data_IF_524321573277
#
_entry.id   IF_524321573277
#
_cell.length_a   1.000
_cell.length_b   1.000
_cell.length_c   1.000
_cell.angle_alpha   90.00
_cell.angle_beta   90.00
_cell.angle_gamma   90.00
#
_symmetry.space_group_name_H-M   'P 1'
#
loop_
_entity.id
_entity.type
_entity.pdbx_description
1 polymer ?
#
# COMPACT_ATOMS: atom_id res chain seq x y z
N UNK A 1 10.40 8.17 -14.44
CA UNK A 1 9.84 6.89 -14.86
C UNK A 1 9.34 6.49 -13.79
N UNK A 2 8.14 6.10 -13.13
CA UNK A 2 7.84 4.91 -12.76
C UNK A 2 8.25 3.85 -13.09
N UNK A 3 8.45 2.50 -11.82
CA UNK A 3 7.92 1.22 -11.50
C UNK A 3 7.75 0.42 -10.80
N UNK A 4 7.07 -0.47 -11.03
CA UNK A 4 6.55 -1.37 -10.06
C UNK A 4 7.41 -2.80 -10.12
N UNK A 5 8.63 -2.82 -9.62
CA UNK A 5 9.30 -4.29 -9.85
C UNK A 5 9.03 -5.36 -7.90
N UNK A 6 8.28 -6.52 -8.41
CA UNK A 6 7.61 -7.64 -7.43
C UNK A 6 8.74 -7.54 -6.59
N UNK A 7 8.51 -7.93 -5.16
CA UNK A 7 9.02 -8.19 -4.40
C UNK A 7 9.61 -9.58 -4.05
N UNK A 8 10.42 -10.46 -4.23
CA UNK A 8 10.91 -11.95 -4.48
C UNK A 8 11.93 -11.98 -3.67
N UNK A 9 12.27 -13.42 -3.59
CA UNK A 9 13.33 -13.76 -2.62
C UNK A 9 14.60 -13.48 -3.70
N UNK A 10 14.76 -13.12 -4.35
CA UNK A 10 16.10 -12.57 -5.28
C UNK A 10 16.40 -11.30 -5.06
N UNK A 11 15.55 -10.25 -4.63
CA UNK A 11 15.33 -8.98 -4.01
C UNK A 11 15.10 -8.64 -2.44
N UNK A 12 14.38 -9.44 -1.87
CA UNK A 12 13.99 -8.90 -0.54
C UNK A 12 14.92 -8.55 0.37
N UNK A 13 16.37 -8.27 0.25
CA UNK A 13 17.19 -7.70 1.10
C UNK A 13 17.39 -6.31 0.63
N UNK A 14 16.93 -5.88 -0.68
CA UNK A 14 16.58 -4.37 -0.90
C UNK A 14 15.52 -3.67 0.43
N UNK A 15 14.95 -4.15 1.43
CA UNK A 15 14.17 -4.02 2.42
C UNK A 15 14.86 -3.55 3.33
N UNK A 16 16.38 -4.00 3.66
CA UNK A 16 16.91 -3.67 4.67
C UNK A 16 17.49 -2.31 4.66
N UNK A 17 17.51 -1.11 3.57
CA UNK A 17 17.69 -0.29 3.67
C UNK A 17 16.07 0.66 4.21
N UNK A 18 14.98 0.32 4.31
CA UNK A 18 13.61 1.00 4.51
C UNK A 18 13.86 0.49 5.97
N UNK A 19 14.53 -0.78 6.17
CA UNK A 19 14.19 -0.89 8.04
C UNK A 19 14.98 0.06 8.43
N UNK A 20 16.57 0.20 7.69
CA UNK A 20 17.58 1.31 8.76
C UNK A 20 17.16 2.19 8.75
N UNK A 21 15.93 2.64 7.63
CA UNK A 21 15.78 4.48 7.93
C UNK A 21 14.19 4.37 8.24
N UNK A 22 13.50 3.39 8.63
CA UNK A 22 12.10 3.40 9.76
C UNK A 22 12.29 4.18 10.93
N UNK A 23 13.37 3.85 11.64
CA UNK A 23 13.19 5.25 12.82
C UNK A 23 13.54 6.43 12.65
N UNK A 24 14.13 7.10 11.89
CA UNK A 24 14.37 8.13 11.38
C UNK A 24 13.42 8.90 10.55
N UNK A 25 13.22 8.57 9.83
CA UNK A 25 11.83 8.71 8.75
C UNK A 25 10.75 8.25 8.83
N UNK A 26 10.51 7.13 8.44
CA UNK A 26 9.01 6.80 8.59
C UNK A 26 8.34 6.32 9.86
N UNK A 27 8.58 6.35 11.17
CA UNK A 27 8.05 5.99 11.94
C UNK A 27 7.34 7.16 12.75
N UNK A 28 7.87 8.52 12.10
CA UNK A 28 6.83 10.08 12.31
C UNK A 28 5.83 9.63 11.40
N UNK A 29 5.22 8.87 10.74
CA UNK A 29 4.47 8.49 9.79
C UNK A 29 3.76 7.72 10.28
N UNK A 30 3.90 6.67 11.64
CA UNK A 30 2.82 5.55 12.27
C UNK A 30 2.65 4.93 11.24
N UNK A 31 3.45 5.02 9.83
CA UNK A 31 2.90 3.99 8.74
C UNK A 31 3.52 2.20 9.09
N UNK A 32 3.13 1.47 8.13
CA UNK A 32 3.51 -0.20 8.11
C UNK A 32 4.43 0.43 6.71
N UNK A 33 5.65 -0.14 7.09
CA UNK A 33 6.81 -0.65 6.05
C UNK A 33 6.48 -1.70 5.33
N UNK A 34 6.11 -3.02 5.76
CA UNK A 34 5.56 -4.45 5.53
C UNK A 34 4.08 -4.81 5.32
N UNK A 35 3.82 -5.60 4.33
CA UNK A 35 2.67 -6.09 4.77
C UNK A 35 2.22 -6.83 6.12
N UNK A 36 1.00 -7.20 6.55
CA UNK A 36 0.80 -7.68 7.68
C UNK A 36 1.89 -8.75 7.77
N UNK A 37 1.40 -9.55 7.04
CA UNK A 37 1.81 -10.88 6.84
C UNK A 37 3.08 -11.63 6.23
N UNK A 38 4.47 -10.67 5.83
CA UNK A 38 5.53 -10.30 5.81
C UNK A 38 6.81 -11.30 5.41
N UNK A 39 6.35 -12.02 6.80
CA UNK A 39 7.35 -12.85 6.90
C UNK A 39 7.30 -14.41 6.12
N UNK A 40 5.90 -14.54 5.34
CA UNK A 40 5.23 -15.67 4.81
C UNK A 40 4.92 -14.97 3.35
N UNK A 41 5.90 -13.97 2.56
CA UNK A 41 5.97 -12.88 1.87
C UNK A 41 5.81 -14.15 0.35
N UNK A 42 7.09 -15.57 0.44
CA UNK A 42 6.74 -16.10 -1.02
C UNK A 42 5.59 -17.06 -1.15
N UNK A 43 5.33 -17.71 0.35
CA UNK A 43 4.20 -18.33 0.54
C UNK A 43 2.60 -17.93 -0.07
N UNK A 44 2.58 -16.63 0.47
CA UNK A 44 1.07 -15.65 0.05
C UNK A 44 1.79 -15.03 -1.04
N UNK A 45 2.18 -14.67 -1.56
CA UNK A 45 2.50 -14.52 -3.04
C UNK A 45 2.37 -15.46 -4.28
N UNK A 46 2.64 -16.82 -3.92
CA UNK A 46 2.41 -18.07 -4.58
C UNK A 46 0.48 -18.42 -5.04
N UNK A 47 0.19 -18.67 -3.66
CA UNK A 47 -0.97 -18.34 -3.26
C UNK A 47 -1.75 -17.33 -3.57
N UNK A 48 -1.56 -16.31 -4.16
CA UNK A 48 -2.37 -14.26 -4.91
C UNK A 48 -3.46 -14.00 -3.40
N UNK A 49 -2.64 -14.28 -2.52
CA UNK A 49 -3.03 -13.81 -0.92
C UNK A 49 -2.17 -12.04 -1.18
N UNK A 50 -1.26 -12.14 -1.71
CA UNK A 50 -0.42 -11.07 -1.33
C UNK A 50 -0.10 -10.86 -2.87
N UNK A 51 0.27 -8.99 -3.27
CA UNK A 51 0.65 -8.65 -4.38
C UNK A 51 1.67 -6.94 -3.64
N UNK A 52 2.40 -7.32 -3.81
CA UNK A 52 3.59 -6.64 -3.31
C UNK A 52 4.52 -6.33 -4.05
N UNK A 53 5.07 -5.09 -4.04
CA UNK A 53 6.38 -4.75 -5.26
C UNK A 53 6.97 -3.35 -4.87
N UNK A 54 8.39 -3.46 -4.94
CA UNK A 54 9.11 -1.95 -4.76
C UNK A 54 8.05 -0.68 -5.75
N UNK A 55 8.68 0.39 -5.53
CA UNK A 55 8.70 1.70 -6.28
C UNK A 55 10.29 2.07 -6.84
N UNK A 56 9.79 1.81 -7.99
CA UNK A 56 11.26 2.46 -8.34
C UNK A 56 10.67 3.88 -9.21
N UNK A 57 11.76 4.96 -9.06
CA UNK A 57 11.70 6.51 -9.95
C UNK A 57 13.26 6.19 -10.30
N UNK A 58 13.23 6.56 -11.54
CA UNK A 58 14.22 6.48 -12.06
C UNK A 58 15.55 5.80 -11.85
N UNK A 59 15.42 4.34 -11.64
CA UNK A 59 15.78 3.33 -11.24
C UNK A 59 16.37 3.39 -9.62
N UNK A 60 15.25 4.45 -8.86
CA UNK A 60 15.90 4.63 -7.57
C UNK A 60 14.94 3.91 -6.92
N UNK A 61 14.89 2.70 -5.89
CA UNK A 61 14.00 2.83 -5.35
C UNK A 61 13.67 3.11 -3.98
N UNK A 62 12.21 3.96 -3.78
CA UNK A 62 11.75 5.26 -3.04
C UNK A 62 10.59 4.45 -2.48
N UNK A 63 10.32 2.92 -2.14
CA UNK A 63 9.14 2.44 -1.50
C UNK A 63 8.93 1.17 -1.50
N UNK A 64 7.46 0.89 -1.19
CA UNK A 64 6.75 -0.03 -1.80
C UNK A 64 5.08 -0.31 -1.15
N UNK A 65 4.39 -0.89 -2.52
CA UNK A 65 3.20 -0.46 -2.35
C UNK A 65 2.55 -2.38 -2.45
N UNK A 66 1.48 -2.55 -1.68
CA UNK A 66 0.98 -3.66 -1.64
C UNK A 66 -0.86 -3.68 -1.69
N UNK A 67 -0.79 -4.87 -2.01
CA UNK A 67 -2.38 -5.44 -1.89
C UNK A 67 -2.29 -6.91 -1.15
N UNK A 68 -2.83 -6.90 -0.10
CA UNK A 68 -2.95 -8.27 1.10
C UNK A 68 -4.11 -8.86 0.97
N UNK A 69 -4.56 -9.79 0.91
CA UNK A 69 -6.20 -10.58 1.23
C UNK A 69 -6.02 -11.53 2.64
N UNK A 70 -6.61 -11.71 3.25
CA UNK A 70 -6.50 -12.62 4.58
C UNK A 70 -6.85 -14.39 4.38
N UNK A 71 -7.78 -14.40 3.58
CA UNK A 71 -7.98 -15.63 3.29
C UNK A 71 -8.52 -15.85 1.95
N UNK A 72 -8.19 -17.02 0.92
CA UNK A 72 -8.75 -17.14 -0.33
C UNK A 72 -9.57 -16.87 -0.76
N UNK A 73 -10.95 -16.55 0.08
CA UNK A 73 -11.69 -16.85 0.04
C UNK A 73 -12.65 -15.45 -0.15
N UNK A 74 -11.94 -14.27 0.50
CA UNK A 74 -12.11 -13.14 0.75
C UNK A 74 -12.41 -11.90 -0.82
N UNK A 75 -13.50 -11.25 -1.00
CA UNK A 75 -13.79 -10.02 -1.53
C UNK A 75 -13.21 -8.75 -1.44
N UNK A 76 -12.18 -8.91 -0.55
CA UNK A 76 -11.43 -7.80 -0.06
C UNK A 76 -10.15 -7.59 0.26
N UNK A 77 -9.08 -6.89 -0.09
CA UNK A 77 -8.07 -6.85 -0.21
C UNK A 77 -7.73 -5.39 0.78
N UNK A 78 -6.75 -5.31 1.62
CA UNK A 78 -5.82 -4.05 2.05
C UNK A 78 -5.11 -3.75 1.41
N UNK A 79 -5.29 -2.11 1.08
CA UNK A 79 -3.32 -1.64 0.56
C UNK A 79 -2.69 -0.77 1.67
N UNK A 80 -1.67 -1.30 1.46
CA UNK A 80 -0.26 -0.40 2.07
C UNK A 80 0.43 0.01 1.60
N UNK A 81 0.84 1.60 1.54
CA UNK A 81 2.03 2.48 0.49
C UNK A 81 2.76 2.89 1.43
N UNK A 82 4.69 2.98 1.19
CA UNK A 82 5.02 4.24 1.51
C UNK A 82 6.01 4.62 0.32
N UNK A 83 5.90 5.59 0.59
CA UNK A 83 7.08 6.67 0.12
C UNK A 83 8.30 6.98 1.30
N UNK A 84 9.48 6.58 0.58
CA UNK A 84 10.87 6.88 1.95
C UNK A 84 11.27 8.17 1.58
N UNK A 85 11.03 8.82 0.83
CA UNK A 85 11.74 9.96 0.46
C UNK A 85 11.11 11.04 0.45
N UNK A 86 10.89 12.05 0.92
CA UNK A 86 10.03 13.47 0.92
C UNK A 86 10.01 14.07 -0.11
N UNK A 87 10.96 14.02 -0.53
CA UNK A 87 11.22 14.30 -2.37
C UNK A 87 10.41 14.25 -3.42
N UNK A 88 10.36 12.96 -3.16
CA UNK A 88 9.21 12.15 -4.21
C UNK A 88 8.15 12.55 -3.78
N UNK A 89 7.49 13.01 -2.82
CA UNK A 89 6.04 13.21 -2.25
C UNK A 89 5.14 14.59 -3.48
N UNK A 90 4.16 14.73 -3.32
CA UNK A 90 3.58 15.68 -3.74
C UNK A 90 4.01 15.98 -5.04
N UNK A 91 4.25 14.56 -5.79
CA UNK A 91 4.46 15.14 -7.55
C UNK A 91 3.44 13.93 -8.29
N UNK A 92 2.15 13.28 -7.63
CA UNK A 92 1.53 12.47 -8.29
C UNK A 92 2.10 10.91 -8.39
N UNK A 93 3.08 10.54 -7.54
CA UNK A 93 3.53 9.50 -7.95
C UNK A 93 2.93 8.21 -6.88
N UNK A 94 2.14 9.03 -6.38
CA UNK A 94 1.77 8.00 -4.89
C UNK A 94 -0.02 7.68 -5.59
N UNK A 95 -0.77 8.57 -6.45
CA UNK A 95 -1.70 8.10 -7.45
C UNK A 95 -1.52 7.48 -7.68
N UNK A 96 -0.52 7.79 -9.11
CA UNK A 96 -0.36 6.86 -9.99
C UNK A 96 0.04 5.12 -9.90
N UNK A 97 0.70 5.37 -8.94
CA UNK A 97 1.44 3.54 -8.00
C UNK A 97 0.15 2.95 -7.69
N UNK A 98 -0.90 3.63 -6.75
CA UNK A 98 -1.59 3.52 -6.58
C UNK A 98 -2.66 2.46 -7.08
N UNK A 99 -3.09 3.41 -8.18
CA UNK A 99 -3.90 3.30 -9.04
C UNK A 99 -3.73 1.93 -10.21
N UNK A 100 -2.18 1.64 -10.18
CA UNK A 100 -1.91 0.81 -10.80
C UNK A 100 -1.69 -0.61 -9.55
N UNK A 101 -1.57 -0.47 -8.90
CA UNK A 101 -1.43 -1.66 -7.84
C UNK A 101 -2.79 -1.97 -8.09
N UNK A 102 -4.02 -1.62 -7.65
CA UNK A 102 -5.10 -2.04 -7.75
C UNK A 102 -5.61 -2.32 -8.94
N UNK A 103 -4.98 -2.02 -9.90
CA UNK A 103 -5.44 -2.07 -11.40
C UNK A 103 -5.03 -4.17 -11.49
N UNK A 104 -3.77 -3.94 -11.30
CA UNK A 104 -2.80 -5.34 -11.39
C UNK A 104 -3.16 -5.74 -10.31
N UNK A 105 -3.09 -5.63 -9.16
CA UNK A 105 -3.24 -6.73 -7.89
C UNK A 105 -4.60 -7.09 -7.37
N UNK A 106 -5.62 -6.14 -7.75
CA UNK A 106 -6.96 -6.74 -7.64
C UNK A 106 -7.25 -8.01 -8.91
N UNK A 107 -7.28 -7.87 -9.93
CA UNK A 107 -7.29 -9.02 -10.78
C UNK A 107 -6.39 -10.41 -10.50
N UNK A 108 -5.16 -10.09 -9.95
CA UNK A 108 -4.84 -11.32 -9.44
C UNK A 108 -5.15 -11.53 -8.00
N UNK A 109 -5.46 -10.95 -7.30
CA UNK A 109 -6.00 -11.50 -6.31
C UNK A 109 -7.22 -11.73 -5.79
N UNK A 110 -8.38 -11.55 -7.35
CA UNK A 110 -9.72 -11.64 -7.53
C UNK A 110 -10.32 -11.46 -6.45
N UNK A 111 -10.23 -9.62 -5.81
CA UNK A 111 -11.22 -9.11 -5.13
C UNK A 111 -11.62 -7.70 -5.56
N UNK A 112 -12.84 -7.83 -5.36
CA UNK A 112 -14.28 -6.83 -5.86
C UNK A 112 -13.98 -5.41 -4.96
N UNK A 113 -12.98 -5.25 -3.96
CA UNK A 113 -13.08 -4.19 -3.05
C UNK A 113 -11.82 -3.93 -2.20
N UNK A 114 -11.39 -2.87 -2.33
CA UNK A 114 -9.56 -2.44 -1.77
C UNK A 114 -9.80 -1.73 -0.38
N UNK A 115 -9.89 -2.00 0.69
CA UNK A 115 -9.92 -0.91 1.83
C UNK A 115 -8.36 -0.32 2.44
N UNK A 116 -8.66 0.78 3.28
CA UNK A 116 -7.43 0.98 3.87
C UNK A 116 -7.93 1.13 5.49
N UNK A 117 -7.08 2.08 5.77
CA UNK A 117 -7.42 2.97 7.34
C UNK A 117 -5.67 3.81 7.05
N UNK A 118 -6.32 5.03 7.63
CA UNK A 118 -5.17 6.25 7.37
C UNK A 118 -5.57 7.22 8.70
N UNK A 119 -4.56 7.67 9.07
CA UNK A 119 -4.88 8.56 10.51
C UNK A 119 -5.14 9.70 10.47
N UNK A 120 -6.27 10.23 10.88
CA UNK A 120 -7.15 11.61 10.29
C UNK A 120 -5.85 12.37 10.38
N UNK A 121 -4.56 12.45 11.27
CA UNK A 121 -3.69 13.78 11.27
C UNK A 121 -2.72 13.41 9.98
N UNK A 122 -2.73 12.17 9.24
CA UNK A 122 -2.03 12.22 7.97
C UNK A 122 -2.55 12.63 6.72
N UNK A 123 -2.76 14.16 6.60
CA UNK A 123 -3.83 14.85 5.52
C UNK A 123 -3.29 14.59 3.93
N UNK A 124 -1.75 14.15 4.03
CA UNK A 124 -1.58 14.19 2.70
C UNK A 124 -1.37 12.74 2.15
N UNK A 125 -1.61 11.57 2.88
CA UNK A 125 -1.84 10.01 2.46
C UNK A 125 -3.61 10.46 2.38
N UNK A 126 -4.15 10.93 3.32
CA UNK A 126 -5.95 11.10 2.88
C UNK A 126 -5.89 11.29 1.77
N UNK A 127 -5.33 12.85 1.37
CA UNK A 127 -6.02 13.19 -0.18
C UNK A 127 -5.78 12.32 -1.06
N UNK A 128 -3.84 11.77 -0.70
CA UNK A 128 -3.60 10.91 -2.33
C UNK A 128 -5.11 9.49 -2.17
N UNK A 129 -5.49 9.11 -1.23
CA UNK A 129 -6.53 8.17 -1.18
C UNK A 129 -7.95 8.74 -2.10
N UNK A 130 -8.18 9.95 -1.78
CA UNK A 130 -9.36 10.47 -1.80
C UNK A 130 -8.67 10.99 -3.49
N UNK A 131 -7.87 11.02 -4.18
CA UNK A 131 -7.84 11.38 -5.57
C UNK A 131 -7.39 9.96 -6.25
N UNK A 132 -7.66 9.21 -5.57
CA UNK A 132 -7.30 7.52 -6.51
C UNK A 132 -9.00 7.04 -6.31
N UNK A 133 -9.81 8.07 -5.59
CA UNK A 133 -10.98 7.34 -5.73
C UNK A 133 -11.93 7.14 -4.21
N UNK A 134 -11.28 6.68 -3.42
CA UNK A 134 -11.10 6.01 -2.31
C UNK A 134 -12.33 7.28 -1.38
N UNK A 135 -13.03 6.58 -0.68
CA UNK A 135 -14.14 7.23 0.16
C UNK A 135 -14.02 6.43 1.70
N UNK A 136 -14.74 7.81 2.43
CA UNK A 136 -14.91 7.22 3.77
C UNK A 136 -15.92 6.30 4.19
N UNK A 137 -15.72 5.01 4.86
CA UNK A 137 -16.80 4.21 5.31
C UNK A 137 -16.97 3.97 6.87
N UNK A 138 -15.71 4.66 7.59
CA UNK A 138 -15.58 4.42 8.97
C UNK A 138 -15.01 5.20 9.51
N UNK A 139 -15.04 5.20 10.66
CA UNK A 139 -13.45 5.97 11.57
C UNK A 139 -13.95 5.48 13.03
N UNK A 140 -12.75 5.53 13.40
CA UNK A 140 -12.41 4.81 14.81
C UNK A 140 -11.19 5.87 15.86
N UNK A 141 -11.86 6.18 17.43
CA UNK A 141 -11.17 6.95 17.86
C UNK A 141 -11.11 5.90 19.19
N UNK A 142 -9.47 5.82 19.29
CA UNK A 142 -9.38 5.13 20.54
C UNK A 142 -8.22 5.95 22.07
N UNK A 143 -8.86 5.72 22.84
CA UNK A 143 -8.20 6.84 23.90
C UNK A 143 -6.73 7.23 24.00
N UNK A 144 -6.35 7.97 23.43
CA UNK A 144 -4.88 8.64 23.54
C UNK A 144 -4.28 8.42 22.38
N UNK A 145 -5.23 7.88 20.82
CA UNK A 145 -4.55 7.54 19.75
C UNK A 145 -5.21 8.76 19.10
N UNK A 146 -4.90 9.60 17.47
CA UNK A 146 -5.35 9.74 16.75
C UNK A 146 -6.67 9.26 16.39
N UNK A 147 -7.74 10.42 15.89
CA UNK A 147 -8.78 9.41 15.14
C UNK A 147 -7.90 8.42 13.53
N UNK A 148 -8.60 6.96 13.36
CA UNK A 148 -8.05 6.18 11.82
C UNK A 148 -9.66 6.01 11.70
N UNK A 149 -9.00 6.41 10.02
CA UNK A 149 -10.51 6.40 8.90
C UNK A 149 -10.33 5.59 8.10
N UNK A 150 -11.06 4.76 8.16
CA UNK A 150 -11.35 3.45 7.24
C UNK A 150 -12.07 4.18 5.59
N UNK A 151 -11.01 3.74 4.87
CA UNK A 151 -11.51 4.55 3.26
C UNK A 151 -12.14 2.86 2.43
N UNK A 152 -12.54 2.90 1.53
CA UNK A 152 -12.61 1.76 0.34
C UNK A 152 -12.62 2.58 -0.90
N UNK A 153 -12.79 1.56 -1.96
CA UNK A 153 -12.94 1.66 -3.33
C UNK A 153 -13.30 0.54 -4.08
N UNK A 154 -14.60 0.43 -4.73
CA UNK A 154 -15.13 -0.87 -5.24
C UNK A 154 -14.41 -1.03 -6.71
N UNK A 155 -13.71 -2.25 -7.11
CA UNK A 155 -13.24 -2.53 -8.16
C UNK A 155 -13.64 -3.29 -9.00
N UNK A 156 -13.92 -3.05 -10.26
CA UNK A 156 -14.51 -3.76 -11.24
C UNK A 156 -13.87 -4.73 -12.31
N UNK A 157 -14.26 -5.23 -13.32
CA UNK A 157 -13.71 -6.19 -14.01
C UNK A 157 -12.28 -5.25 -14.90
N UNK A 158 -12.69 -4.07 -14.82
CA UNK A 158 -11.24 -3.24 -16.07
C UNK A 158 -10.46 -1.97 -14.49
N UNK A 159 -10.15 -2.88 -13.71
CA UNK A 159 -10.05 -1.93 -12.46
C UNK A 159 -11.02 -1.31 -11.74
N UNK A 160 -10.52 -0.02 -11.22
CA UNK A 160 -10.57 0.76 -10.29
C UNK A 160 -12.24 1.40 -11.36
N UNK A 161 -13.07 1.62 -10.60
CA UNK A 161 -14.43 1.70 -10.97
C UNK A 161 -13.85 3.77 -10.69
#
# INVERSE_FOLDING_TARGET
MVELIPVCESNIKLYEMFERDYDNHLKRYLSRIYPRNHEQYADRIKHNLLFWNYIFVNQNNIGSVWLEKETPGDSSASLGIFINDESNQGKGIGVYVIKRCIKIGSALLDVKKVELRVRATNLRAYNCYKKCGFHETNSFVKEGNPKVIQMEISVNENGTK
#
